data_IF_336395615087
#
_entry.id   IF_336395615087
#
_cell.length_a   1.000
_cell.length_b   1.000
_cell.length_c   1.000
_cell.angle_alpha   90.00
_cell.angle_beta   90.00
_cell.angle_gamma   90.00
#
_symmetry.space_group_name_H-M   'P 1'
#
loop_
_entity.id
_entity.type
_entity.pdbx_description
1 polymer ?
#
# COMPACT_ATOMS: atom_id res chain seq x y z
N UNK A 1 7.28 -2.56 -3.09
CA UNK A 1 5.98 -3.83 -3.44
C UNK A 1 6.15 -5.06 -2.55
N UNK A 2 6.01 -5.39 -1.57
CA UNK A 2 6.33 -6.89 -1.01
C UNK A 2 5.65 -7.64 -1.46
N UNK A 3 4.13 -8.17 -1.36
CA UNK A 3 3.59 -9.04 -2.20
C UNK A 3 4.01 -9.18 -3.40
N UNK A 4 3.95 -8.28 -4.25
CA UNK A 4 4.28 -8.11 -5.54
C UNK A 4 5.83 -8.46 -6.31
N UNK A 5 6.56 -8.09 -5.08
CA UNK A 5 7.85 -9.07 -5.10
C UNK A 5 7.96 -10.72 -5.08
N UNK A 6 7.47 -11.18 -3.98
CA UNK A 6 7.53 -11.93 -3.21
C UNK A 6 6.37 -13.06 -4.71
N UNK A 7 5.25 -12.56 -5.10
CA UNK A 7 5.05 -13.19 -6.45
C UNK A 7 5.72 -13.99 -7.53
N UNK A 8 6.83 -12.53 -7.75
CA UNK A 8 7.91 -12.48 -8.66
C UNK A 8 9.23 -13.93 -7.98
N UNK A 9 9.28 -13.61 -7.09
CA UNK A 9 10.45 -14.55 -6.22
C UNK A 9 9.65 -16.16 -5.96
N UNK A 10 8.11 -16.07 -5.97
CA UNK A 10 7.84 -17.75 -6.12
C UNK A 10 7.60 -18.47 -7.60
N UNK A 11 7.23 -17.41 -8.08
CA UNK A 11 7.34 -17.88 -9.70
C UNK A 11 8.92 -18.50 -10.04
N UNK A 12 9.64 -17.39 -10.10
CA UNK A 12 11.30 -17.63 -10.60
C UNK A 12 11.75 -19.14 -9.75
N UNK A 13 11.47 -19.40 -8.62
CA UNK A 13 11.56 -20.71 -7.78
C UNK A 13 10.53 -21.94 -7.86
N UNK A 14 10.05 -21.83 -9.22
CA UNK A 14 8.93 -22.98 -9.69
C UNK A 14 7.81 -22.94 -8.61
N UNK A 15 7.51 -22.18 -7.90
CA UNK A 15 6.17 -22.45 -6.33
C UNK A 15 5.50 -23.02 -7.10
N UNK A 16 4.44 -23.55 -6.42
CA UNK A 16 3.18 -23.69 -6.96
C UNK A 16 2.10 -22.97 -6.18
N UNK A 17 2.74 -22.46 -4.99
CA UNK A 17 2.16 -21.85 -3.71
C UNK A 17 2.08 -20.09 -4.72
N UNK A 18 0.76 -19.38 -4.33
CA UNK A 18 0.51 -18.41 -4.92
C UNK A 18 0.14 -17.25 -3.61
N UNK A 19 0.25 -15.74 -4.37
CA UNK A 19 0.24 -15.40 -3.29
C UNK A 19 -1.31 -13.49 -3.91
N UNK A 20 -1.90 -13.11 -2.70
CA UNK A 20 -2.44 -12.04 -2.95
C UNK A 20 -2.32 -10.90 -2.04
N UNK A 21 -2.74 -9.78 -1.79
CA UNK A 21 -2.83 -8.85 -0.98
C UNK A 21 -4.24 -8.26 -1.01
N UNK A 22 -4.66 -7.48 0.13
CA UNK A 22 -6.41 -7.50 0.26
C UNK A 22 -6.30 -6.07 0.35
N UNK A 23 -6.73 -4.75 -0.05
CA UNK A 23 -7.29 -3.74 0.19
C UNK A 23 -8.74 -3.97 0.34
N UNK A 24 -9.14 -3.79 1.82
CA UNK A 24 -10.65 -3.54 2.24
C UNK A 24 -10.87 -2.00 2.36
N UNK A 25 -12.03 -1.94 1.93
CA UNK A 25 -12.72 -0.53 2.15
C UNK A 25 -12.66 -0.56 3.88
N UNK A 26 -14.15 0.52 3.91
CA UNK A 26 -14.17 0.25 5.55
C UNK A 26 -15.02 -1.09 5.99
N UNK A 27 -14.73 -1.73 6.74
CA UNK A 27 -15.09 -3.24 7.24
C UNK A 27 -15.34 -3.04 8.35
N UNK A 28 -16.86 -3.32 8.85
CA UNK A 28 -17.09 -3.77 10.72
C UNK A 28 -16.31 -4.88 10.92
N UNK A 29 -15.55 -4.24 12.07
CA UNK A 29 -14.65 -5.25 12.80
C UNK A 29 -14.12 -4.18 13.91
N UNK A 30 -13.83 -5.19 14.96
CA UNK A 30 -13.02 -4.48 16.42
C UNK A 30 -11.41 -3.59 15.91
N UNK A 31 -11.38 -2.99 14.61
CA UNK A 31 -10.19 -2.43 14.39
C UNK A 31 -10.34 -1.19 14.72
N UNK A 32 -11.22 -0.32 14.98
CA UNK A 32 -11.55 1.16 15.88
C UNK A 32 -10.83 0.89 17.40
N UNK A 33 -11.03 -0.68 17.98
CA UNK A 33 -10.69 -1.02 19.59
C UNK A 33 -9.43 -1.34 19.43
N UNK A 34 -8.55 -1.21 18.25
CA UNK A 34 -7.03 -2.23 18.48
C UNK A 34 -6.27 -1.53 19.73
N UNK A 35 -6.57 -0.71 19.85
CA UNK A 35 -5.41 -0.74 21.68
C UNK A 35 -5.72 -1.72 22.43
N UNK A 36 -6.74 -2.40 22.47
CA UNK A 36 -7.14 -3.47 23.24
C UNK A 36 -5.91 -4.69 22.68
N UNK A 37 -5.54 -4.93 21.69
CA UNK A 37 -4.47 -5.76 21.34
C UNK A 37 -2.58 -5.19 21.08
N UNK A 38 -2.11 -4.18 21.95
CA UNK A 38 -1.74 -3.15 22.01
C UNK A 38 -0.43 -4.59 22.81
N UNK A 39 0.47 -4.80 22.81
CA UNK A 39 1.10 -5.35 23.74
C UNK A 39 1.90 -4.47 24.90
N UNK A 40 2.23 -5.02 26.35
CA UNK A 40 2.21 -4.42 27.28
C UNK A 40 3.29 -3.07 27.34
N UNK A 41 4.69 -3.64 26.37
CA UNK A 41 5.96 -3.54 26.47
C UNK A 41 5.88 -2.29 25.32
N UNK A 42 5.02 -1.87 24.80
CA UNK A 42 4.76 -0.84 23.92
C UNK A 42 3.57 0.11 24.16
N UNK A 43 2.90 0.09 25.37
CA UNK A 43 2.25 0.97 25.75
C UNK A 43 2.61 2.53 26.45
N UNK A 44 1.99 3.31 25.45
CA UNK A 44 2.38 4.70 25.80
C UNK A 44 2.62 5.03 27.47
N UNK A 45 2.85 6.01 27.67
CA UNK A 45 3.24 6.57 29.34
C UNK A 45 2.08 7.00 29.41
N UNK A 46 1.29 7.01 30.77
CA UNK A 46 0.35 8.08 31.26
C UNK A 46 0.87 9.48 31.19
N UNK A 47 0.03 10.05 30.37
CA UNK A 47 -0.21 11.73 30.03
C UNK A 47 -0.97 12.49 30.38
N UNK A 48 -1.10 13.13 30.99
CA UNK A 48 -2.11 14.21 31.47
C UNK A 48 -2.24 15.25 29.71
N UNK A 49 -3.43 15.19 29.67
CA UNK A 49 -3.67 15.61 28.17
C UNK A 49 -4.44 16.87 28.70
N UNK A 50 -5.15 18.13 27.72
CA UNK A 50 -5.49 18.96 28.43
C UNK A 50 -7.17 18.29 27.76
N UNK A 51 -7.94 18.98 28.91
CA UNK A 51 -9.57 18.50 28.52
C UNK A 51 -9.91 18.96 27.27
N UNK A 52 -9.33 19.66 26.61
CA UNK A 52 -9.92 20.02 25.05
C UNK A 52 -9.18 18.82 23.79
N UNK A 53 -8.18 18.70 24.27
CA UNK A 53 -7.71 17.37 23.57
C UNK A 53 -8.72 16.24 23.74
N UNK A 54 -8.95 15.70 24.62
CA UNK A 54 -9.56 14.83 25.22
C UNK A 54 -11.04 14.38 24.52
N UNK A 55 -11.65 15.67 24.56
CA UNK A 55 -12.92 16.00 23.64
C UNK A 55 -12.85 15.43 22.61
N UNK A 56 -11.73 16.20 21.62
CA UNK A 56 -11.63 15.97 20.01
C UNK A 56 -11.64 14.83 19.48
N UNK A 57 -10.15 13.79 20.80
CA UNK A 57 -10.33 12.37 20.63
C UNK A 57 -11.08 11.77 20.69
N UNK A 58 -12.21 11.87 21.95
CA UNK A 58 -13.22 11.34 22.09
C UNK A 58 -14.19 11.51 20.80
N UNK A 59 -14.25 13.04 20.37
CA UNK A 59 -15.36 12.90 19.03
C UNK A 59 -14.97 12.10 17.99
N UNK A 60 -13.48 11.87 17.40
CA UNK A 60 -12.57 11.41 16.07
C UNK A 60 -13.65 9.94 16.59
N UNK A 61 -12.88 9.29 17.57
CA UNK A 61 -12.93 8.16 18.48
C UNK A 61 -14.27 7.43 18.14
N UNK A 62 -15.93 8.24 18.29
CA UNK A 62 -16.94 7.78 18.37
C UNK A 62 -17.66 8.19 16.90
N UNK A 63 -16.91 9.04 15.75
CA UNK A 63 -17.33 8.85 14.16
C UNK A 63 -16.76 7.98 14.09
N UNK A 64 -15.01 7.74 14.18
CA UNK A 64 -14.85 5.83 13.66
C UNK A 64 -15.15 4.79 13.91
N UNK A 65 -16.09 4.79 15.33
CA UNK A 65 -17.01 3.55 15.40
C UNK A 65 -18.20 3.80 14.74
N UNK A 66 -18.77 5.04 14.78
CA UNK A 66 -19.98 5.00 13.55
C UNK A 66 -19.81 4.54 12.00
N UNK A 67 -18.81 4.99 11.82
CA UNK A 67 -18.78 5.15 10.28
C UNK A 67 -18.24 3.40 10.32
N UNK A 68 -17.53 2.29 11.25
CA UNK A 68 -17.11 1.59 10.85
C UNK A 68 -18.15 0.55 10.88
N UNK A 69 -18.90 0.81 12.08
CA UNK A 69 -19.51 0.15 12.83
C UNK A 69 -21.84 0.69 12.38
N UNK A 70 -21.28 1.38 11.50
CA UNK A 70 -22.76 1.69 10.69
C UNK A 70 -23.09 1.22 9.41
N UNK A 71 -23.70 1.60 8.66
CA UNK A 71 -24.74 0.92 7.42
C UNK A 71 -23.54 1.19 5.99
N UNK A 72 -22.30 1.97 6.43
CA UNK A 72 -21.57 2.21 5.51
C UNK A 72 -20.34 1.40 5.25
N UNK A 73 -20.52 0.47 6.24
CA UNK A 73 -19.22 -0.31 6.47
C UNK A 73 -19.80 -2.23 5.59
N UNK A 74 -18.42 -2.64 5.16
CA UNK A 74 -18.87 -4.04 4.71
C UNK A 74 -18.74 -5.31 5.82
N UNK A 75 -19.64 -6.12 5.83
CA UNK A 75 -19.57 -6.87 6.75
C UNK A 75 -18.11 -7.61 6.52
N UNK A 76 -17.84 -8.55 7.38
CA UNK A 76 -16.37 -9.25 7.40
C UNK A 76 -16.58 -10.90 6.59
N UNK A 77 -17.72 -11.05 6.73
CA UNK A 77 -17.92 -12.30 5.81
C UNK A 77 -18.39 -11.96 4.28
N UNK A 78 -18.75 -10.56 3.77
CA UNK A 78 -18.65 -10.05 2.63
C UNK A 78 -17.25 -9.93 2.04
N UNK A 79 -16.56 -9.40 2.94
CA UNK A 79 -14.55 -9.35 2.58
C UNK A 79 -14.68 -10.84 2.34
N UNK A 80 -14.97 -12.01 2.71
CA UNK A 80 -14.41 -13.11 2.72
C UNK A 80 -14.68 -13.75 1.57
N UNK A 81 -16.48 -13.63 1.38
CA UNK A 81 -16.54 -14.08 0.02
C UNK A 81 -15.63 -13.55 -0.97
N UNK A 82 -15.11 -12.14 -1.43
CA UNK A 82 -14.33 -11.80 -2.80
C UNK A 82 -13.21 -12.52 -2.32
N UNK A 83 -12.66 -12.09 -1.11
CA UNK A 83 -11.42 -12.75 -0.82
C UNK A 83 -11.34 -14.32 -1.69
N UNK A 84 -11.84 -15.28 -1.19
CA UNK A 84 -12.28 -16.30 -1.77
C UNK A 84 -12.40 -16.45 -3.22
N UNK A 85 -13.35 -15.63 -3.70
CA UNK A 85 -13.22 -15.87 -5.20
C UNK A 85 -12.20 -15.10 -5.67
N UNK A 86 -11.44 -14.40 -4.96
CA UNK A 86 -10.17 -13.90 -6.14
C UNK A 86 -9.20 -14.75 -5.60
N UNK A 87 -9.12 -15.39 -4.77
CA UNK A 87 -8.10 -17.07 -4.58
C UNK A 87 -8.31 -17.93 -5.63
N UNK A 88 -9.73 -18.27 -5.89
CA UNK A 88 -9.83 -19.05 -6.91
C UNK A 88 -9.82 -18.54 -8.09
N UNK A 89 -9.43 -17.33 -8.72
CA UNK A 89 -8.91 -17.07 -9.60
C UNK A 89 -7.55 -16.26 -9.70
N UNK A 90 -6.49 -16.61 -9.00
CA UNK A 90 -5.44 -16.17 -8.99
C UNK A 90 -5.00 -14.56 -8.69
N UNK A 91 -6.14 -13.68 -8.30
CA UNK A 91 -6.37 -12.08 -8.47
C UNK A 91 -4.97 -12.09 -7.57
N UNK A 92 -3.81 -11.11 -8.08
CA UNK A 92 -2.98 -10.33 -6.34
C UNK A 92 -3.66 -9.26 -5.85
N UNK A 93 -4.23 -8.12 -6.81
CA UNK A 93 -4.93 -6.77 -6.00
C UNK A 93 -6.34 -7.31 -5.98
N UNK A 94 -6.71 -7.65 -4.53
CA UNK A 94 -7.65 -7.88 -4.32
C UNK A 94 -8.45 -6.29 -3.58
N UNK A 95 -9.31 -5.47 -4.13
CA UNK A 95 -9.78 -4.67 -3.72
C UNK A 95 -11.74 -4.63 -3.19
N UNK A 96 -11.97 -4.52 -2.13
CA UNK A 96 -13.40 -4.73 -1.72
C UNK A 96 -14.41 -3.67 -2.18
N UNK A 97 -13.66 -2.63 -2.03
CA UNK A 97 -14.06 -1.31 -2.04
C UNK A 97 -13.67 -0.54 -3.39
N UNK A 98 -14.36 -0.33 -4.72
CA UNK A 98 -14.27 -0.48 -6.17
C UNK A 98 -13.99 1.62 -6.32
N UNK A 99 -14.62 1.95 -5.18
CA UNK A 99 -14.39 3.48 -5.39
C UNK A 99 -13.17 4.18 -5.20
N UNK A 100 -12.10 3.59 -4.94
CA UNK A 100 -10.47 3.50 -5.08
C UNK A 100 -10.13 3.95 -6.16
N UNK A 101 -10.51 3.22 -7.57
CA UNK A 101 -10.31 3.38 -8.63
C UNK A 101 -9.74 4.66 -9.11
N UNK A 102 -10.27 5.70 -8.81
CA UNK A 102 -10.51 6.86 -9.18
C UNK A 102 -9.31 7.50 -8.59
N UNK A 103 -9.21 7.44 -7.49
CA UNK A 103 -7.51 7.83 -6.77
C UNK A 103 -6.96 6.92 -6.58
N UNK A 104 -6.76 6.31 -7.13
CA UNK A 104 -5.54 5.27 -8.32
C UNK A 104 -5.45 6.15 -8.88
N UNK A 105 -5.84 6.35 -10.19
CA UNK A 105 -5.58 6.98 -11.37
C UNK A 105 -5.47 7.95 -11.48
N UNK A 106 -5.81 9.42 -10.29
CA UNK A 106 -5.45 10.31 -10.30
C UNK A 106 -4.03 10.48 -9.92
N UNK A 107 -3.22 9.62 -8.72
CA UNK A 107 -2.47 9.38 -8.22
C UNK A 107 -1.24 8.64 -9.23
N UNK A 108 -1.96 7.71 -10.37
CA UNK A 108 -0.53 7.52 -11.17
C UNK A 108 -0.53 8.28 -12.12
N UNK A 109 -1.11 8.80 -12.48
CA UNK A 109 -1.38 10.25 -13.77
C UNK A 109 -0.16 10.87 -13.06
N UNK A 110 -0.40 11.55 -11.83
CA UNK A 110 0.68 12.47 -11.25
C UNK A 110 1.82 12.00 -11.40
N UNK A 111 1.93 10.65 -11.16
CA UNK A 111 3.13 9.87 -10.95
C UNK A 111 3.99 10.07 -12.58
N UNK A 112 3.16 9.68 -13.08
CA UNK A 112 4.06 9.87 -14.81
C UNK A 112 3.74 10.93 -15.46
N UNK A 113 3.36 12.22 -14.78
CA UNK A 113 3.50 13.78 -15.34
C UNK A 113 4.62 13.94 -14.76
N UNK A 114 5.41 13.20 -13.57
CA UNK A 114 6.46 13.63 -12.75
C UNK A 114 7.88 13.28 -13.81
N UNK A 115 7.56 11.61 -14.38
CA UNK A 115 8.60 11.11 -14.59
C UNK A 115 8.61 11.77 -16.25
N UNK A 116 7.91 12.13 -16.74
CA UNK A 116 7.63 12.83 -17.84
C UNK A 116 8.31 14.49 -17.80
N UNK A 117 8.16 15.07 -17.05
CA UNK A 117 9.07 16.26 -16.80
C UNK A 117 10.72 15.75 -16.54
N UNK A 118 10.91 14.91 -15.78
CA UNK A 118 12.33 14.57 -15.63
C UNK A 118 12.74 13.86 -16.60
N UNK A 119 12.22 13.00 -17.62
CA UNK A 119 12.57 12.35 -19.07
C UNK A 119 13.17 13.91 -19.89
N UNK A 120 12.27 14.71 -19.71
CA UNK A 120 12.49 15.68 -21.28
C UNK A 120 13.87 16.69 -20.33
N UNK A 121 14.04 16.39 -19.32
CA UNK A 121 15.40 16.95 -18.60
C UNK A 121 16.88 16.02 -18.79
N UNK A 122 16.52 14.74 -18.22
CA UNK A 122 17.47 13.87 -18.86
C UNK A 122 17.75 14.37 -20.81
N UNK A 123 16.61 14.12 -21.75
CA UNK A 123 17.21 14.20 -22.79
C UNK A 123 18.00 15.48 -23.16
N UNK A 124 17.62 16.65 -22.21
CA UNK A 124 17.99 18.07 -22.86
C UNK A 124 19.57 18.08 -22.38
N UNK A 125 19.83 17.59 -21.14
CA UNK A 125 21.24 17.23 -20.60
C UNK A 125 21.75 16.22 -21.14
N UNK A 126 21.38 15.17 -21.73
CA UNK A 126 22.32 14.20 -22.15
C UNK A 126 22.09 13.06 -20.82
N UNK A 127 22.49 13.79 -19.82
CA UNK A 127 22.46 12.47 -18.58
C UNK A 127 21.93 11.62 -18.54
N UNK A 128 21.31 10.57 -19.53
CA UNK A 128 20.96 9.54 -19.41
C UNK A 128 21.69 8.29 -18.87
N UNK A 129 20.71 7.01 -18.57
CA UNK A 129 21.58 6.03 -17.52
C UNK A 129 22.49 5.32 -18.94
N UNK A 130 22.36 5.48 -20.53
CA UNK A 130 23.17 5.16 -21.25
C UNK A 130 24.11 5.76 -21.26
N UNK A 131 24.06 7.08 -21.33
CA UNK A 131 25.11 7.96 -21.38
C UNK A 131 26.26 7.87 -20.18
N UNK A 132 25.92 7.50 -19.04
CA UNK A 132 26.29 7.23 -17.38
C UNK A 132 27.18 5.91 -17.64
N UNK A 133 26.47 5.00 -18.46
CA UNK A 133 27.22 3.63 -18.52
C UNK A 133 28.57 3.58 -19.34
N UNK A 134 27.94 4.35 -20.81
CA UNK A 134 28.95 4.61 -21.80
C UNK A 134 30.41 4.90 -21.51
N UNK A 135 29.85 6.27 -20.36
CA UNK A 135 31.23 7.19 -19.84
C UNK A 135 31.72 6.06 -18.80
N UNK A 136 31.36 5.24 -18.32
CA UNK A 136 31.82 4.59 -17.04
C UNK A 136 32.56 3.30 -18.14
N UNK A 137 32.31 2.88 -19.03
CA UNK A 137 33.01 2.13 -19.97
C UNK A 137 34.08 2.59 -20.83
N UNK A 138 34.16 3.89 -21.26
CA UNK A 138 35.17 4.45 -21.61
C UNK A 138 36.29 4.96 -20.28
N UNK A 139 35.87 4.75 -19.16
CA UNK A 139 36.54 5.18 -18.08
C UNK A 139 37.77 3.82 -17.55
N UNK A 140 37.63 2.70 -18.11
CA UNK A 140 37.73 1.35 -18.42
C UNK A 140 37.32 1.18 -17.12
N UNK A 141 36.29 1.06 -16.49
CA UNK A 141 34.94 0.05 -15.73
C UNK A 141 34.78 -1.29 -17.29
N UNK A 142 34.67 -2.46 -16.61
CA UNK A 142 34.18 -3.66 -16.97
C UNK A 142 33.00 -4.13 -16.28
N UNK A 143 32.05 -3.97 -16.88
CA UNK A 143 30.61 -4.72 -16.46
C UNK A 143 31.11 -6.16 -15.74
N UNK A 144 30.18 -6.04 -14.49
CA UNK A 144 30.72 -7.50 -13.67
C UNK A 144 29.51 -8.44 -14.69
N UNK A 145 29.85 -9.36 -15.09
CA UNK A 145 29.33 -10.70 -15.30
C UNK A 145 28.17 -10.71 -14.28
N UNK A 146 26.92 -10.30 -14.52
CA UNK A 146 25.93 -11.29 -13.78
C UNK A 146 25.15 -12.03 -14.75
#
# INVERSE_FOLDING_TARGET
ALSENFKWELKANNSKVKVSVLFPGIVNTGIVDSHRNRPTDLNNPEITLNPELIEEYTQLYNNAKQLYGGPLSMSAKTVADIVFNAIENEILFIFTDLASETGIKVRTEAMLNDMNILKKFVEKTGQSREKFFSDLMDQGYKSANY
#
